data_IF_543249406259
#
_entry.id   IF_543249406259
#
_cell.length_a   1.000
_cell.length_b   1.000
_cell.length_c   1.000
_cell.angle_alpha   90.00
_cell.angle_beta   90.00
_cell.angle_gamma   90.00
#
_symmetry.space_group_name_H-M   'P 1'
#
loop_
_entity.id
_entity.type
_entity.pdbx_description
1 polymer ?
#
# COMPACT_ATOMS: atom_id res chain seq x y z
N UNK A 1 -13.62 -1.02 15.48
CA UNK A 1 -12.36 -2.04 15.01
C UNK A 1 -10.93 -1.40 15.33
N UNK A 2 -10.16 -1.54 16.04
CA UNK A 2 -8.83 -0.55 16.36
C UNK A 2 -8.20 -1.00 14.89
N UNK A 3 -7.99 0.17 14.42
CA UNK A 3 -6.91 0.57 13.09
C UNK A 3 -5.04 -0.38 13.71
N UNK A 4 -4.78 -0.63 12.25
CA UNK A 4 -2.90 -1.23 12.50
C UNK A 4 -2.49 -0.14 12.90
N UNK A 5 -1.42 -0.65 13.53
CA UNK A 5 -0.34 0.31 14.70
C UNK A 5 -0.96 0.76 16.21
N UNK A 6 -2.36 0.47 16.54
CA UNK A 6 -2.69 0.26 17.80
C UNK A 6 -2.13 -0.64 18.70
N UNK A 7 -1.39 -0.58 19.89
CA UNK A 7 -1.01 -1.20 21.07
C UNK A 7 -1.67 -1.92 21.45
N UNK A 8 -1.51 -3.02 22.08
CA UNK A 8 -2.40 -3.84 22.56
C UNK A 8 -1.55 -4.43 23.88
N UNK A 9 -1.96 -3.90 25.14
CA UNK A 9 -1.26 -4.32 26.60
C UNK A 9 -2.05 -5.70 26.59
N UNK A 10 -1.46 -6.82 27.27
CA UNK A 10 -2.05 -8.22 27.47
C UNK A 10 -1.20 -9.05 28.38
N UNK A 11 -1.41 -8.74 29.75
CA UNK A 11 -0.37 -9.73 30.75
C UNK A 11 0.86 -8.93 31.20
N UNK A 12 2.24 -9.35 31.08
CA UNK A 12 3.79 -8.61 30.38
C UNK A 12 3.65 -7.89 29.07
N UNK A 13 2.89 -8.77 28.13
CA UNK A 13 3.20 -8.07 26.66
C UNK A 13 2.60 -7.33 25.97
N UNK A 14 3.67 -6.45 25.28
CA UNK A 14 3.33 -5.38 24.76
C UNK A 14 3.27 -5.78 22.81
N UNK A 15 2.29 -5.68 22.17
CA UNK A 15 2.05 -6.24 20.95
C UNK A 15 1.51 -4.78 19.98
N UNK A 16 1.65 -4.54 18.57
CA UNK A 16 1.58 -3.87 17.76
C UNK A 16 0.53 -4.22 16.74
N UNK A 17 -0.48 -3.52 16.59
CA UNK A 17 -1.17 -4.37 16.11
C UNK A 17 -0.92 -4.87 14.16
N UNK A 18 -0.21 -5.54 13.41
CA UNK A 18 0.17 -5.18 12.36
C UNK A 18 -0.43 -5.49 10.88
N UNK A 19 -1.51 -6.33 11.36
CA UNK A 19 -2.66 -6.82 9.90
C UNK A 19 -4.21 -7.35 10.61
N UNK A 20 -5.27 -6.56 9.97
CA UNK A 20 -6.59 -6.97 10.27
C UNK A 20 -6.61 -7.96 9.03
N UNK A 21 -6.85 -9.35 9.12
CA UNK A 21 -7.15 -10.25 8.55
C UNK A 21 -5.99 -11.26 7.72
N UNK A 22 -5.96 -12.03 7.47
CA UNK A 22 -4.86 -12.75 7.10
C UNK A 22 -5.15 -14.34 6.03
N UNK A 23 -5.06 -14.10 4.42
CA UNK A 23 -5.00 -15.41 3.84
C UNK A 23 -4.67 -16.57 4.44
N UNK A 24 -5.89 -17.92 4.77
CA UNK A 24 -5.45 -19.19 5.58
C UNK A 24 -4.31 -19.77 4.72
N UNK A 25 -3.58 -20.50 5.00
CA UNK A 25 -2.73 -21.54 4.24
C UNK A 25 -2.61 -22.60 4.78
N UNK A 26 -3.36 -23.24 6.01
CA UNK A 26 -3.47 -24.69 6.08
C UNK A 26 -4.86 -25.22 6.79
N UNK A 27 -5.95 -24.02 6.71
CA UNK A 27 -7.44 -24.23 7.40
C UNK A 27 -7.14 -24.99 8.55
N UNK A 28 -7.42 -23.99 9.85
CA UNK A 28 -7.03 -24.35 11.13
C UNK A 28 -8.47 -25.49 11.69
N UNK A 29 -8.43 -26.11 13.10
CA UNK A 29 -9.40 -26.85 13.63
C UNK A 29 -10.40 -26.35 13.54
N UNK A 30 -10.32 -24.63 13.35
CA UNK A 30 -12.00 -24.06 13.49
C UNK A 30 -12.42 -23.80 12.29
N UNK A 31 -12.04 -23.82 11.04
CA UNK A 31 -12.38 -23.88 9.88
C UNK A 31 -12.74 -25.55 9.55
N UNK A 32 -12.43 -26.58 10.09
CA UNK A 32 -12.62 -27.53 9.32
C UNK A 32 -14.23 -27.96 10.56
N UNK A 33 -14.21 -27.55 11.53
CA UNK A 33 -15.62 -27.55 12.44
C UNK A 33 -17.07 -26.60 11.63
N UNK A 34 -16.61 -25.44 11.72
CA UNK A 34 -17.42 -24.23 10.93
C UNK A 34 -17.80 -24.11 9.98
N UNK A 35 -17.20 -24.64 8.85
CA UNK A 35 -17.09 -24.55 7.76
C UNK A 35 -16.61 -23.09 6.98
N UNK A 36 -15.98 -22.21 8.31
CA UNK A 36 -15.61 -21.03 7.54
C UNK A 36 -14.64 -20.15 8.40
N UNK A 37 -13.92 -19.55 7.87
CA UNK A 37 -12.37 -18.68 8.76
C UNK A 37 -12.61 -17.29 8.46
N UNK A 38 -12.54 -17.36 9.88
CA UNK A 38 -12.89 -15.89 10.89
C UNK A 38 -11.66 -15.21 10.58
N UNK A 39 -10.14 -15.83 10.17
CA UNK A 39 -9.02 -14.86 10.12
C UNK A 39 -9.02 -14.00 9.06
N UNK A 40 -9.16 -14.22 7.78
CA UNK A 40 -9.36 -13.58 6.76
C UNK A 40 -10.16 -12.11 7.05
N UNK A 41 -10.96 -11.98 8.02
CA UNK A 41 -11.97 -11.28 7.93
C UNK A 41 -12.05 -10.34 9.40
N UNK A 42 -11.81 -10.90 10.22
CA UNK A 42 -11.62 -10.20 11.58
C UNK A 42 -10.40 -11.43 12.11
N UNK A 43 -9.25 -11.76 12.07
CA UNK A 43 -7.97 -12.42 12.43
C UNK A 43 -7.21 -10.57 12.81
N UNK A 44 -6.80 -10.74 14.04
CA UNK A 44 -5.65 -9.51 14.53
C UNK A 44 -4.02 -10.04 14.52
N UNK A 45 -3.67 -9.46 13.87
CA UNK A 45 -2.21 -10.24 14.00
C UNK A 45 -0.94 -9.22 14.55
N UNK A 46 -0.25 -9.37 14.92
CA UNK A 46 0.71 -8.48 15.80
C UNK A 46 2.28 -8.60 15.92
N UNK A 47 2.35 -7.51 15.98
CA UNK A 47 4.57 -7.28 16.15
C UNK A 47 4.20 -7.38 17.44
N UNK A 48 5.42 -7.94 18.30
CA UNK A 48 5.36 -8.38 19.63
C UNK A 48 6.69 -7.26 19.54
N UNK A 49 6.59 -6.21 20.39
CA UNK A 49 7.30 -5.07 21.02
C UNK A 49 8.18 -5.05 22.39
N UNK A 50 7.40 -6.00 23.38
CA UNK A 50 7.66 -6.67 24.59
C UNK A 50 7.39 -8.01 24.63
N UNK A 51 8.07 -9.07 24.58
CA UNK A 51 7.74 -10.45 25.05
C UNK A 51 7.43 -10.95 26.46
N UNK A 52 6.35 -11.01 26.74
CA UNK A 52 6.35 -11.93 28.26
C UNK A 52 5.23 -13.00 28.22
N UNK A 53 4.94 -13.10 29.50
CA UNK A 53 3.41 -14.30 29.99
C UNK A 53 2.07 -13.63 29.62
N UNK A 54 1.54 -14.55 29.11
CA UNK A 54 0.04 -13.89 28.81
C UNK A 54 -0.64 -15.32 29.50
N UNK A 55 -2.07 -15.18 30.62
CA UNK A 55 -2.71 -16.17 30.96
C UNK A 55 -4.30 -15.98 30.46
N UNK A 56 -4.88 -17.07 30.59
CA UNK A 56 -6.61 -16.75 30.78
C UNK A 56 -7.14 -16.00 31.75
N UNK A 57 -7.52 -14.89 31.77
CA UNK A 57 -8.45 -13.90 32.59
C UNK A 57 -7.34 -12.81 32.58
N UNK A 58 -6.29 -12.66 31.20
CA UNK A 58 -5.42 -11.11 32.01
C UNK A 58 -6.47 -10.11 30.73
N UNK A 59 -6.43 -8.93 31.29
CA UNK A 59 -6.94 -7.96 30.82
C UNK A 59 -6.17 -7.66 29.17
N UNK A 60 -7.21 -7.42 28.40
CA UNK A 60 -6.75 -6.81 26.97
C UNK A 60 -6.96 -5.37 26.95
N UNK A 61 -5.69 -4.46 27.09
CA UNK A 61 -6.06 -2.94 27.30
C UNK A 61 -5.76 -2.46 25.89
N UNK A 62 -6.38 -1.78 24.90
CA UNK A 62 -5.99 -1.28 23.75
C UNK A 62 -5.55 -0.24 23.76
N UNK A 63 -4.69 0.69 23.05
CA UNK A 63 -4.20 2.14 23.31
C UNK A 63 -3.85 2.59 21.64
N UNK A 64 -4.35 3.56 20.86
CA UNK A 64 -4.80 3.84 19.56
C UNK A 64 -3.12 4.24 19.31
N UNK A 65 -2.67 3.96 18.15
CA UNK A 65 -1.29 4.05 17.34
C UNK A 65 -1.09 5.88 17.67
N UNK A 66 0.36 5.78 17.89
CA UNK A 66 0.18 7.10 18.12
C UNK A 66 0.28 8.56 16.70
N UNK A 67 0.23 9.57 17.19
CA UNK A 67 -0.38 10.35 15.71
C UNK A 67 0.39 10.73 14.63
N UNK A 68 1.88 10.83 15.62
CA UNK A 68 3.09 11.35 14.79
C UNK A 68 3.96 10.17 14.02
N UNK A 69 3.28 8.81 13.97
CA UNK A 69 3.99 7.88 13.84
C UNK A 69 4.38 7.71 11.97
N UNK A 70 5.58 7.21 11.57
CA UNK A 70 5.60 7.12 10.11
C UNK A 70 4.29 6.90 9.56
N UNK A 71 4.61 7.81 8.18
CA UNK A 71 3.33 7.23 6.83
C UNK A 71 4.15 5.73 6.66
N UNK A 72 3.05 4.92 6.07
CA UNK A 72 3.41 3.46 5.50
C UNK A 72 3.51 3.41 4.35
N UNK A 73 4.58 2.80 3.22
CA UNK A 73 4.23 2.83 1.73
C UNK A 73 4.30 1.25 1.12
N UNK A 74 3.83 1.00 0.19
CA UNK A 74 3.97 0.30 -0.50
C UNK A 74 4.36 0.07 -1.98
N UNK A 75 4.94 -0.70 -2.36
CA UNK A 75 5.50 -0.47 -4.05
C UNK A 75 5.31 -1.55 -4.40
N UNK A 76 4.46 -1.65 -6.08
CA UNK A 76 4.16 -2.98 -6.46
C UNK A 76 4.88 -2.60 -8.19
N UNK A 77 5.52 -2.88 -8.51
CA UNK A 77 6.56 -3.38 -9.72
C UNK A 77 5.15 -4.26 -10.57
N UNK A 78 4.86 -3.72 -11.92
CA UNK A 78 4.08 -4.30 -12.38
C UNK A 78 5.28 -4.81 -14.14
N UNK A 79 5.41 -5.90 -14.35
CA UNK A 79 6.25 -6.49 -15.21
C UNK A 79 6.31 -7.98 -15.86
N UNK A 80 5.91 -8.28 -16.81
CA UNK A 80 5.83 -9.55 -17.64
C UNK A 80 7.02 -9.97 -17.55
N UNK A 81 7.79 -9.21 -17.88
CA UNK A 81 9.66 -9.46 -18.33
C UNK A 81 10.29 -9.58 -16.88
N UNK A 82 10.45 -8.64 -15.82
CA UNK A 82 10.75 -8.59 -14.55
C UNK A 82 10.06 -9.92 -13.63
N UNK A 83 8.94 -9.91 -13.89
CA UNK A 83 8.08 -10.95 -12.93
C UNK A 83 8.51 -12.42 -13.57
N UNK A 84 9.15 -12.50 -14.77
CA UNK A 84 9.62 -13.41 -14.96
C UNK A 84 11.75 -13.73 -15.18
N UNK A 85 12.43 -12.67 -14.29
CA UNK A 85 13.58 -13.10 -14.25
C UNK A 85 14.20 -12.48 -15.27
N UNK A 86 13.53 -12.04 -17.00
CA UNK A 86 14.00 -11.68 -17.85
C UNK A 86 15.21 -10.62 -17.80
N UNK A 87 14.61 -9.26 -17.06
CA UNK A 87 15.57 -9.00 -16.57
C UNK A 87 15.45 -7.90 -15.45
N UNK A 88 16.14 -7.28 -14.58
CA UNK A 88 15.76 -6.94 -12.97
C UNK A 88 14.73 -5.99 -12.94
N UNK A 89 14.09 -6.21 -11.84
CA UNK A 89 13.44 -4.26 -11.35
C UNK A 89 14.16 -3.30 -11.14
N UNK A 90 14.35 -2.15 -11.99
CA UNK A 90 15.03 -1.31 -11.55
C UNK A 90 14.10 -0.12 -10.74
N UNK A 91 13.15 -0.29 -10.91
CA UNK A 91 12.08 1.11 -10.95
C UNK A 91 11.58 1.13 -8.94
N UNK A 92 11.22 -0.53 -8.81
CA UNK A 92 10.83 -0.76 -7.41
C UNK A 92 11.81 -0.06 -6.69
N UNK A 93 13.01 -0.98 -6.41
CA UNK A 93 14.15 -0.33 -5.73
C UNK A 93 14.34 1.09 -5.59
N UNK A 94 13.99 2.29 -6.91
CA UNK A 94 13.93 3.23 -6.59
C UNK A 94 13.23 3.88 -6.44
N UNK A 95 12.12 3.52 -6.21
CA UNK A 95 10.79 3.94 -5.29
C UNK A 95 10.82 3.88 -3.66
N UNK A 96 11.54 2.78 -3.87
CA UNK A 96 11.48 2.21 -2.08
C UNK A 96 12.42 3.14 -1.53
N UNK A 97 13.91 3.64 -2.26
CA UNK A 97 14.86 4.24 -1.51
C UNK A 97 14.47 5.47 -1.63
N UNK A 98 13.71 5.84 -2.33
CA UNK A 98 13.05 7.86 -2.06
C UNK A 98 12.00 7.66 -1.53
N UNK A 99 11.57 6.47 -1.39
CA UNK A 99 9.89 6.72 0.05
C UNK A 99 10.71 6.25 1.39
N UNK A 100 11.77 5.72 1.69
CA UNK A 100 12.71 5.69 2.71
C UNK A 100 13.43 7.09 3.32
N UNK A 101 14.56 7.63 2.55
CA UNK A 101 14.57 9.08 2.29
C UNK A 101 13.69 10.05 2.69
N UNK A 102 12.37 9.98 2.45
CA UNK A 102 11.09 11.07 3.05
C UNK A 102 10.24 10.87 4.38
N UNK A 103 11.54 9.46 5.05
CA UNK A 103 11.16 9.37 6.18
C UNK A 103 9.59 8.14 6.23
N UNK A 104 9.35 7.74 5.48
CA UNK A 104 8.38 6.69 5.38
C UNK A 104 9.03 5.39 5.47
N UNK A 105 8.13 4.46 6.16
CA UNK A 105 8.09 2.93 6.39
C UNK A 105 7.51 2.49 5.06
N UNK A 106 8.53 1.72 4.41
CA UNK A 106 7.96 1.13 3.32
C UNK A 106 8.24 -0.53 3.82
N UNK A 107 6.68 -0.77 3.69
CA UNK A 107 6.41 -2.34 4.49
C UNK A 107 6.28 -3.54 3.77
N UNK A 108 6.17 -3.29 1.91
CA UNK A 108 6.42 -4.13 1.15
C UNK A 108 6.48 -3.21 -0.28
N UNK A 109 7.44 -4.55 -1.01
CA UNK A 109 7.53 -4.19 -2.55
C UNK A 109 7.08 -5.86 -2.90
N UNK A 110 6.70 -5.46 -4.12
CA UNK A 110 6.13 -6.66 -4.71
C UNK A 110 6.68 -6.36 -6.33
N UNK A 111 6.84 -7.68 -7.05
CA UNK A 111 6.93 -7.61 -8.25
C UNK A 111 6.29 -8.47 -9.13
N UNK A 112 5.13 -7.90 -9.57
CA UNK A 112 3.87 -8.78 -10.35
C UNK A 112 3.78 -8.94 -11.87
N UNK A 113 3.40 -9.98 -12.72
CA UNK A 113 3.06 -10.15 -13.90
C UNK A 113 1.98 -8.63 -14.22
N UNK A 114 1.95 -8.65 -15.63
CA UNK A 114 0.94 -7.32 -15.98
C UNK A 114 -0.24 -7.87 -16.20
N UNK A 115 -1.13 -7.18 -15.22
CA UNK A 115 -2.57 -8.47 -15.74
C UNK A 115 -3.42 -7.80 -14.47
N UNK A 116 -4.51 -7.15 -14.61
CA UNK A 116 -5.87 -6.99 -13.86
C UNK A 116 -5.64 -7.32 -12.13
N UNK A 117 -6.57 -8.67 -12.32
CA UNK A 117 -6.91 -9.73 -11.04
C UNK A 117 -5.46 -9.34 -10.10
N UNK A 118 -4.48 -9.84 -9.81
CA UNK A 118 -3.53 -10.08 -8.95
C UNK A 118 -2.98 -8.76 -8.19
N UNK A 119 -3.10 -7.46 -9.31
CA UNK A 119 -3.20 -6.10 -8.79
C UNK A 119 -4.19 -5.59 -8.33
N UNK A 120 -5.44 -5.62 -8.63
CA UNK A 120 -6.84 -5.48 -7.77
C UNK A 120 -6.33 -6.05 -6.03
N UNK A 121 -6.20 -7.46 -6.67
CA UNK A 121 -6.36 -8.36 -5.22
C UNK A 121 -4.89 -7.68 -4.37
N UNK A 122 -4.36 -7.40 -4.65
CA UNK A 122 -3.17 -6.41 -3.30
C UNK A 122 -2.77 -5.61 -3.28
N UNK A 123 -3.75 -3.99 -4.20
CA UNK A 123 -4.44 -3.55 -4.02
C UNK A 123 -5.24 -3.08 -2.67
N UNK A 124 -5.88 -4.20 -3.10
CA UNK A 124 -7.33 -4.17 -1.38
C UNK A 124 -6.93 -4.97 -0.50
N UNK A 125 -5.59 -5.93 -0.62
CA UNK A 125 -5.06 -6.62 0.68
C UNK A 125 -4.04 -5.32 1.31
N UNK A 126 -3.31 -4.78 0.95
CA UNK A 126 -2.37 -3.88 1.19
C UNK A 126 -3.29 -2.24 1.78
N UNK A 127 -4.49 -2.11 1.17
CA UNK A 127 -5.70 -1.28 1.53
C UNK A 127 -6.33 -1.51 2.99
N UNK A 128 -7.11 -2.49 2.80
CA UNK A 128 -7.61 -3.24 3.72
C UNK A 128 -7.45 -3.77 4.91
N UNK A 129 -6.34 -4.87 5.11
CA UNK A 129 -5.85 -5.35 5.42
C UNK A 129 -4.67 -4.78 6.72
N UNK A 130 -3.47 -4.38 6.06
CA UNK A 130 -2.39 -3.85 6.26
C UNK A 130 -2.64 -2.43 6.78
N UNK A 131 -3.17 -1.77 5.73
CA UNK A 131 -3.82 -0.14 6.20
C UNK A 131 -2.47 0.63 6.11
N UNK A 132 -2.06 0.15 4.98
CA UNK A 132 -1.06 0.86 4.29
C UNK A 132 -1.66 2.41 3.66
N UNK A 133 -0.25 3.40 4.07
CA UNK A 133 -1.11 5.07 4.06
C UNK A 133 -0.97 5.27 2.78
N UNK A 134 0.19 5.14 1.70
CA UNK A 134 0.13 5.08 0.74
C UNK A 134 0.76 4.09 -0.50
N UNK A 135 0.27 3.68 -1.68
CA UNK A 135 0.33 2.60 -2.33
C UNK A 135 1.11 3.24 -3.71
N UNK A 136 1.99 2.84 -4.12
CA UNK A 136 2.66 3.41 -5.97
C UNK A 136 3.13 1.80 -6.62
N UNK A 137 2.31 2.01 -7.68
CA UNK A 137 2.43 0.98 -8.40
C UNK A 137 4.06 2.06 -9.44
N UNK A 138 4.21 0.74 -10.56
CA UNK A 138 4.94 1.70 -11.73
C UNK A 138 4.90 0.04 -12.63
N UNK A 139 4.59 0.69 -13.77
CA UNK A 139 4.22 0.27 -14.93
C UNK A 139 2.69 0.13 -15.22
N UNK A 140 3.00 -0.67 -16.56
CA UNK A 140 1.48 -0.56 -17.15
C UNK A 140 0.42 -0.20 -17.48
N UNK A 141 1.04 1.77 -17.49
CA UNK A 141 0.18 2.65 -17.60
C UNK A 141 0.09 3.37 -19.19
N UNK A 142 0.76 2.39 -20.02
CA UNK A 142 0.92 3.30 -21.57
C UNK A 142 0.27 2.51 -22.43
N UNK A 143 0.41 2.31 -23.45
CA UNK A 143 -0.89 2.10 -24.68
C UNK A 143 -0.65 0.43 -25.10
N UNK A 144 -0.24 -0.27 -24.38
CA UNK A 144 0.01 -1.81 -24.44
C UNK A 144 -1.29 -2.69 -24.32
N UNK A 145 -1.78 -3.57 -25.28
CA UNK A 145 -2.86 -4.02 -24.28
C UNK A 145 -3.03 -4.93 -22.91
N UNK A 146 -1.59 -5.22 -22.46
CA UNK A 146 -1.28 -5.61 -21.30
C UNK A 146 -1.33 -4.10 -20.07
N UNK A 147 -1.16 -3.02 -20.49
CA UNK A 147 -1.02 -2.03 -19.63
C UNK A 147 -2.60 -1.80 -19.08
N UNK A 148 -2.79 -2.54 -18.36
CA UNK A 148 -3.95 -2.61 -17.19
C UNK A 148 -3.68 -1.72 -15.91
N UNK A 149 -3.02 -0.98 -15.15
CA UNK A 149 -2.66 -0.62 -14.09
C UNK A 149 -3.65 0.40 -13.99
N UNK A 150 -3.92 1.73 -14.90
CA UNK A 150 -5.49 2.55 -14.80
C UNK A 150 -6.71 1.61 -14.38
N UNK A 151 -6.80 0.62 -14.94
CA UNK A 151 -8.08 0.41 -15.08
C UNK A 151 -8.14 -0.64 -13.18
N UNK A 152 -7.19 -1.42 -13.00
CA UNK A 152 -7.16 -2.16 -12.10
C UNK A 152 -7.14 -1.25 -10.93
N UNK A 153 -6.89 0.10 -11.04
CA UNK A 153 -6.95 1.13 -9.70
C UNK A 153 -7.98 1.39 -9.78
N UNK A 154 -8.61 1.90 -10.78
CA UNK A 154 -10.20 2.08 -10.67
C UNK A 154 -11.36 1.77 -10.69
N UNK A 155 -10.73 0.21 -10.45
CA UNK A 155 -11.93 -0.73 -10.31
C UNK A 155 -11.42 -0.83 -8.75
N UNK A 156 -10.85 -0.64 -8.20
CA UNK A 156 -10.64 -0.61 -6.41
C UNK A 156 -10.56 0.22 -5.69
N UNK A 157 -10.52 1.33 -5.89
CA UNK A 157 -10.61 2.64 -5.64
C UNK A 157 -12.09 3.24 -5.37
N UNK A 158 -12.23 3.92 -3.87
CA UNK A 158 -13.46 4.24 -3.45
C UNK A 158 -14.31 5.92 -4.25
N UNK A 159 -12.88 6.91 -4.48
CA UNK A 159 -12.84 7.98 -4.99
C UNK A 159 -11.75 8.35 -5.76
N UNK A 160 -11.82 9.00 -7.34
CA UNK A 160 -10.67 9.18 -7.70
C UNK A 160 -10.09 10.18 -7.33
N UNK A 161 -8.24 10.33 -7.79
CA UNK A 161 -7.75 12.07 -7.22
C UNK A 161 -7.53 12.11 -8.62
N UNK A 162 -8.20 12.64 -9.27
CA UNK A 162 -7.62 13.55 -11.08
C UNK A 162 -6.37 14.17 -10.39
N UNK A 163 -6.27 15.11 -9.81
CA UNK A 163 -5.41 16.19 -9.59
C UNK A 163 -3.98 15.58 -10.07
N UNK A 164 -3.57 14.66 -9.27
CA UNK A 164 -2.30 14.09 -8.85
C UNK A 164 -2.07 14.00 -10.40
N UNK A 165 -2.22 12.96 -11.24
CA UNK A 165 -2.56 12.37 -12.11
C UNK A 165 -2.38 13.75 -13.66
N UNK A 166 -2.95 14.66 -13.08
CA UNK A 166 -3.10 15.41 -14.22
C UNK A 166 -1.61 16.65 -13.82
N UNK A 167 -1.33 17.12 -13.12
CA UNK A 167 -0.03 17.82 -12.24
C UNK A 167 0.90 16.59 -12.97
N UNK A 168 1.12 15.74 -12.19
CA UNK A 168 2.29 14.62 -12.93
C UNK A 168 2.22 14.79 -14.32
N UNK A 169 1.51 14.75 -15.11
CA UNK A 169 1.31 15.08 -16.72
C UNK A 169 1.55 16.12 -16.84
N UNK A 170 1.49 17.20 -16.52
CA UNK A 170 1.76 18.74 -16.91
C UNK A 170 3.25 19.29 -16.73
N UNK A 171 3.75 18.72 -15.86
CA UNK A 171 5.28 18.22 -14.98
C UNK A 171 6.14 17.35 -16.10
N UNK A 172 5.24 16.98 -16.24
CA UNK A 172 6.13 15.70 -17.69
C UNK A 172 6.35 15.74 -18.78
N UNK A 173 5.05 16.62 -18.97
CA UNK A 173 4.95 17.40 -20.66
C UNK A 173 6.22 18.75 -20.70
N UNK A 174 6.63 19.18 -19.40
CA UNK A 174 7.97 20.45 -19.84
C UNK A 174 9.34 19.45 -19.66
N UNK A 175 9.08 18.14 -19.68
CA UNK A 175 10.16 17.48 -19.85
C UNK A 175 10.11 17.32 -21.17
N UNK A 176 9.47 16.23 -21.39
CA UNK A 176 8.70 15.24 -22.75
C UNK A 176 7.14 15.47 -23.26
N UNK A 177 7.25 15.41 -24.42
CA UNK A 177 5.79 15.77 -25.24
C UNK A 177 5.22 14.26 -25.08
N UNK A 178 6.33 12.84 -24.63
CA UNK A 178 5.70 11.82 -24.92
C UNK A 178 4.71 11.26 -23.45
N UNK A 179 4.72 12.25 -22.62
CA UNK A 179 3.70 12.14 -21.30
C UNK A 179 2.45 12.57 -21.31
N UNK A 180 2.13 13.13 -22.77
CA UNK A 180 1.06 12.90 -22.87
C UNK A 180 -0.35 11.65 -23.15
N UNK A 181 0.71 10.27 -23.31
CA UNK A 181 0.18 9.08 -23.82
C UNK A 181 0.30 8.38 -22.29
N UNK A 182 0.38 9.16 -21.52
CA UNK A 182 0.72 8.21 -20.11
C UNK A 182 -0.97 8.01 -19.47
N UNK A 183 -1.21 6.84 -19.07
CA UNK A 183 -2.74 6.65 -18.60
C UNK A 183 -2.64 6.48 -17.33
N UNK A 184 -2.01 7.29 -16.62
CA UNK A 184 -1.85 7.45 -15.09
C UNK A 184 -2.72 7.65 -14.13
N UNK A 185 -3.53 6.98 -13.13
CA UNK A 185 -4.16 7.36 -12.18
C UNK A 185 -4.19 7.56 -10.97
N UNK A 186 -5.05 8.23 -10.00
CA UNK A 186 -4.37 7.92 -8.75
C UNK A 186 -6.32 7.83 -8.21
N UNK A 187 -6.12 7.33 -6.58
CA UNK A 187 -7.60 7.15 -6.42
C UNK A 187 -7.35 6.44 -4.80
N UNK A 188 -8.41 7.02 -3.78
CA UNK A 188 -8.32 6.79 -2.45
C UNK A 188 -9.25 5.03 -2.57
N UNK A 189 -8.95 4.16 -1.59
CA UNK A 189 -9.23 2.93 -1.11
C UNK A 189 -9.39 3.41 0.61
N UNK A 190 -10.51 3.21 0.90
CA UNK A 190 -10.54 3.50 2.93
C UNK A 190 -9.52 5.15 2.62
N UNK A 191 -8.55 4.45 3.85
CA UNK A 191 -7.83 5.56 3.98
C UNK A 191 -5.99 5.60 3.46
N UNK A 192 -6.15 5.22 2.51
CA UNK A 192 -4.84 4.63 1.60
C UNK A 192 -4.77 5.21 0.52
N UNK A 193 -3.77 5.92 -0.20
CA UNK A 193 -3.71 6.95 -1.33
C UNK A 193 -2.91 6.01 -2.42
N UNK A 194 -3.74 5.77 -3.34
CA UNK A 194 -2.85 4.58 -4.52
C UNK A 194 -2.75 5.98 -5.91
N UNK A 195 -1.59 5.96 -5.88
CA UNK A 195 -1.24 6.56 -7.20
C UNK A 195 -0.02 5.23 -8.50
N UNK A 196 -0.55 5.76 -9.66
CA UNK A 196 0.58 5.12 -10.28
C UNK A 196 1.50 5.85 -11.24
N UNK A 197 2.62 5.30 -11.26
CA UNK A 197 3.98 5.85 -11.98
C UNK A 197 4.15 5.40 -12.97
N UNK A 198 5.30 6.10 -13.72
CA UNK A 198 5.69 5.65 -15.18
C UNK A 198 6.59 4.55 -15.17
N UNK A 199 6.73 3.55 -16.07
CA UNK A 199 7.57 2.12 -15.85
C UNK A 199 8.97 2.42 -15.74
N UNK A 200 9.30 3.51 -15.95
CA UNK A 200 10.81 3.71 -15.92
C UNK A 200 11.51 4.86 -14.96
N UNK A 201 12.90 4.06 -13.99
CA UNK A 201 13.13 4.56 -12.91
C UNK A 201 13.44 6.06 -12.79
N UNK A 202 14.32 6.88 -14.06
CA UNK A 202 14.23 8.52 -14.21
C UNK A 202 12.65 8.76 -13.90
N UNK A 203 11.92 8.50 -14.66
CA UNK A 203 10.39 8.93 -14.78
C UNK A 203 9.91 8.82 -13.41
N UNK A 204 10.24 7.66 -12.48
CA UNK A 204 9.43 7.66 -10.93
C UNK A 204 10.16 8.72 -10.25
N UNK A 205 11.26 9.09 -10.15
CA UNK A 205 12.21 9.83 -9.46
C UNK A 205 11.95 11.19 -9.76
N UNK A 206 11.50 11.46 -10.50
CA UNK A 206 11.12 13.11 -11.56
C UNK A 206 9.56 12.93 -11.12
N UNK A 207 8.83 12.12 -11.09
CA UNK A 207 7.43 12.43 -10.57
C UNK A 207 6.99 12.74 -8.82
N UNK A 208 8.19 11.80 -8.58
CA UNK A 208 8.07 11.60 -6.71
C UNK A 208 9.00 12.98 -6.00
N UNK A 209 9.87 13.34 -7.11
CA UNK A 209 10.49 14.86 -6.84
C UNK A 209 9.25 15.44 -6.48
N UNK A 210 8.84 15.93 -7.47
CA UNK A 210 7.62 17.12 -7.89
C UNK A 210 6.48 17.30 -6.84
N UNK A 211 6.17 15.66 -6.47
CA UNK A 211 4.63 15.00 -6.07
C UNK A 211 4.91 15.07 -3.87
N UNK A 212 6.00 14.64 -3.86
CA UNK A 212 6.53 14.92 -2.07
C UNK A 212 6.39 15.88 -1.24
N UNK A 213 6.72 17.05 -1.71
CA UNK A 213 6.57 18.18 -0.80
C UNK A 213 4.61 18.00 0.09
N UNK A 214 3.86 17.95 -0.79
CA UNK A 214 2.69 18.28 -0.32
C UNK A 214 1.90 16.85 0.15
N UNK A 215 2.41 15.82 -0.30
CA UNK A 215 1.52 14.79 -0.06
C UNK A 215 1.52 14.18 1.16
N UNK A 216 2.45 14.37 1.87
CA UNK A 216 2.57 14.34 3.56
C UNK A 216 1.22 15.13 4.21
N UNK A 217 0.35 15.85 3.62
CA UNK A 217 -0.71 16.82 4.29
C UNK A 217 -1.93 15.90 3.66
N UNK A 218 -1.83 15.24 2.39
CA UNK A 218 -3.26 14.87 1.95
C UNK A 218 -3.05 13.08 2.63
N UNK A 219 -1.97 12.66 2.71
CA UNK A 219 -1.52 11.43 3.71
C UNK A 219 -2.16 11.95 5.18
N UNK A 220 -1.94 12.75 5.53
CA UNK A 220 -2.67 13.38 7.22
C UNK A 220 -3.84 13.52 7.27
N UNK A 221 -4.30 14.22 6.71
CA UNK A 221 -6.06 14.11 6.36
C UNK A 221 -6.97 13.04 5.98
N UNK A 222 -6.35 11.98 5.46
CA UNK A 222 -6.92 10.52 5.13
C UNK A 222 -6.35 9.85 6.63
N UNK A 223 -5.39 10.24 7.60
CA UNK A 223 -5.23 9.61 8.34
C UNK A 223 -5.85 9.86 9.72
N UNK A 224 -6.45 10.98 9.49
CA UNK A 224 -6.96 12.11 10.29
C UNK A 224 -6.48 12.53 11.43
N UNK A 225 -4.92 12.91 11.08
CA UNK A 225 -3.95 13.39 11.86
C UNK A 225 -3.81 15.10 11.47
N UNK A 226 -4.42 15.91 10.55
CA UNK A 226 -4.11 16.98 9.68
C UNK A 226 -5.92 17.21 9.84
N UNK A 227 -6.19 18.51 9.78
CA UNK A 227 -7.64 18.74 9.02
C UNK A 227 -7.24 20.15 7.49
N UNK A 228 -8.20 20.58 6.94
CA UNK A 228 -8.27 20.68 5.54
C UNK A 228 -8.22 21.97 5.92
#
# INVERSE_FOLDING_TARGET
KYPVGSEIHVGDCVLELSQIGKACHSHCAIFHRMGDCIMPREGIFSVVKKGGKIRVGDPVEIFPGKKDRPFTAAVITLSDRASQGVYEDQSGPVITEFLKNQGMIVEEQLLLPDGRPELEKEIKRLADQRQISLILTTGGTGFSERDCTPEATKAVCEREVPGIPEALRAYSLSITKKAMFSRQTAGIRKKSLVINLPGSPKACKENLDYLFPDLFHGLGILRGTDTD
#
